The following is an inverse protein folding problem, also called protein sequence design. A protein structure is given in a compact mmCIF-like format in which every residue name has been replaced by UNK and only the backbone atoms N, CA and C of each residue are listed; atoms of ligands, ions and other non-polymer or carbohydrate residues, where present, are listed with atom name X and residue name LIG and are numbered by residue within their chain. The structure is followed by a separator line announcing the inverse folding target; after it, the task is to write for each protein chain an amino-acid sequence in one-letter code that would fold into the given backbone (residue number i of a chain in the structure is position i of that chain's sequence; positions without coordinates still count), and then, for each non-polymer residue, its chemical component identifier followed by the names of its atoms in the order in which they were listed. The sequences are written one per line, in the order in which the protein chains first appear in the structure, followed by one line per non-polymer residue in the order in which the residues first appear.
data_IF_606988499240
#
_entry.id   IF_606988499240
#
_cell.length_a   1.000
_cell.length_b   1.000
_cell.length_c   1.000
_cell.angle_alpha   90.00
_cell.angle_beta   90.00
_cell.angle_gamma   90.00
#
_symmetry.space_group_name_H-M   'P 1'
#
loop_
_entity.id
_entity.type
_entity.pdbx_description
1 polymer ?
#
# COMPACT_ATOMS: atom_id res chain seq x y z
N UNK A 1 9.65 16.54 6.04
CA UNK A 1 9.62 15.37 5.10
C UNK A 1 11.17 15.17 5.73
N UNK A 2 11.35 13.63 6.16
CA UNK A 2 12.26 12.92 6.38
C UNK A 2 12.88 12.80 4.93
N UNK A 3 14.40 13.13 4.89
CA UNK A 3 15.36 13.52 3.80
C UNK A 3 16.22 12.28 3.71
N UNK A 4 16.25 11.01 2.78
CA UNK A 4 16.81 9.89 2.63
C UNK A 4 17.59 9.69 1.40
N UNK A 5 18.80 8.60 1.62
CA UNK A 5 19.30 8.94 0.49
C UNK A 5 18.52 7.30 -0.41
N UNK A 6 19.51 7.90 -1.89
CA UNK A 6 18.33 7.39 -3.01
C UNK A 6 19.03 7.37 -4.15
N UNK A 7 20.02 6.14 -4.71
CA UNK A 7 20.98 6.13 -5.41
C UNK A 7 20.46 5.14 -6.79
N UNK A 8 20.71 5.76 -7.90
CA UNK A 8 20.69 4.70 -8.98
C UNK A 8 21.32 3.40 -8.86
N UNK A 9 21.18 2.32 -9.19
CA UNK A 9 22.16 1.40 -9.31
C UNK A 9 22.55 1.38 -10.67
N UNK A 10 24.03 1.53 -10.93
CA UNK A 10 24.42 1.43 -12.50
C UNK A 10 26.01 1.00 -12.33
N UNK A 11 26.73 0.37 -13.24
CA UNK A 11 28.02 0.05 -12.96
C UNK A 11 28.99 1.19 -12.96
N UNK A 12 28.97 2.63 -12.54
CA UNK A 12 29.44 3.63 -12.03
C UNK A 12 29.47 4.15 -10.39
N UNK A 13 28.90 3.50 -9.90
CA UNK A 13 28.30 3.26 -8.43
C UNK A 13 29.18 3.12 -7.94
N UNK A 14 29.83 4.20 -7.22
CA UNK A 14 30.48 4.15 -5.91
C UNK A 14 29.55 3.39 -4.73
N UNK A 15 29.99 2.24 -4.47
CA UNK A 15 29.41 1.30 -3.25
C UNK A 15 29.66 1.63 -2.16
N UNK A 16 30.64 2.63 -1.64
CA UNK A 16 31.20 3.30 -0.60
C UNK A 16 29.99 4.18 0.01
N UNK A 17 29.21 4.80 -0.98
CA UNK A 17 28.18 5.62 -0.56
C UNK A 17 27.39 4.83 -0.14
N UNK A 18 26.92 3.75 0.01
CA UNK A 18 25.87 2.83 0.23
C UNK A 18 25.98 2.66 1.91
N UNK A 19 24.71 3.17 2.70
CA UNK A 19 24.56 3.16 3.88
C UNK A 19 23.56 2.09 3.98
N UNK A 20 23.50 0.97 4.88
CA UNK A 20 22.85 0.15 5.06
C UNK A 20 21.60 -0.03 6.41
N UNK A 21 20.80 -0.19 6.27
CA UNK A 21 20.11 -1.37 5.00
C UNK A 21 19.22 -0.49 4.58
N UNK A 22 19.43 -1.14 3.33
CA UNK A 22 18.57 -0.39 1.91
C UNK A 22 17.34 -1.60 1.51
N UNK A 23 16.37 -0.57 1.01
CA UNK A 23 14.90 -1.40 -0.45
C UNK A 23 15.63 -1.13 -1.32
N UNK A 24 15.88 -1.82 -1.90
CA UNK A 24 16.13 -2.29 -3.64
C UNK A 24 14.67 -2.56 -3.95
N UNK A 25 14.67 -1.30 -5.46
CA UNK A 25 13.44 -1.67 -6.07
C UNK A 25 13.72 -0.98 -7.65
N UNK A 26 12.92 -1.39 -8.13
CA UNK A 26 12.96 -0.90 -9.67
C UNK A 26 12.38 0.42 -9.80
N UNK A 27 12.99 1.08 -10.66
CA UNK A 27 12.64 2.83 -10.71
C UNK A 27 11.41 2.97 -11.38
N UNK A 28 10.96 2.22 -12.31
CA UNK A 28 9.51 2.22 -12.80
C UNK A 28 9.34 0.50 -12.71
N UNK A 29 7.45 0.78 -12.68
CA UNK A 29 6.80 -0.56 -12.23
C UNK A 29 5.71 -0.44 -11.32
N UNK A 30 5.32 -1.36 -10.74
CA UNK A 30 4.03 -1.03 -9.75
C UNK A 30 4.05 -2.74 -9.28
N UNK A 31 3.52 -2.33 -7.80
CA UNK A 31 2.95 -3.85 -7.66
C UNK A 31 3.97 -4.16 -6.11
N UNK A 32 5.17 -3.18 -5.97
CA UNK A 32 6.60 -3.98 -5.13
C UNK A 32 6.86 -5.50 -5.89
N UNK A 33 6.82 -5.36 -7.31
CA UNK A 33 7.82 -6.55 -7.91
C UNK A 33 9.01 -5.91 -7.82
N UNK A 34 10.06 -7.29 -7.16
CA UNK A 34 11.37 -6.97 -6.94
C UNK A 34 11.75 -5.64 -6.27
N UNK A 35 11.31 -5.77 -5.32
CA UNK A 35 11.29 -5.36 -4.46
C UNK A 35 11.81 -5.86 -2.71
N UNK A 36 12.95 -5.47 -2.44
CA UNK A 36 13.81 -5.91 -1.11
C UNK A 36 14.48 -5.21 -0.50
N UNK A 37 14.27 -5.72 0.75
CA UNK A 37 15.39 -5.31 2.20
C UNK A 37 16.77 -5.89 2.08
N UNK A 38 17.50 -4.95 2.06
CA UNK A 38 18.83 -5.55 1.66
C UNK A 38 20.01 -4.81 3.35
N UNK A 39 20.58 -6.25 4.19
CA UNK A 39 21.21 -5.23 5.37
C UNK A 39 22.49 -4.60 5.05
N UNK A 40 23.23 -5.47 3.74
CA UNK A 40 24.47 -5.35 4.12
C UNK A 40 25.05 -5.68 2.47
N UNK A 41 26.53 -5.26 2.12
CA UNK A 41 27.15 -5.41 0.34
C UNK A 41 26.67 -6.23 0.05
N UNK A 42 26.80 -7.64 1.00
CA UNK A 42 26.34 -9.14 0.45
C UNK A 42 25.21 -9.28 0.06
N UNK A 43 24.35 -9.21 0.41
CA UNK A 43 22.85 -9.04 0.37
C UNK A 43 21.96 -8.52 -1.16
N UNK A 44 22.99 -7.43 -1.04
CA UNK A 44 23.03 -6.48 -2.70
C UNK A 44 23.55 -7.28 -3.25
N UNK A 45 24.82 -7.74 -3.59
CA UNK A 45 25.48 -8.65 -4.38
C UNK A 45 24.48 -9.27 -4.92
N UNK A 46 24.15 -10.29 -3.99
CA UNK A 46 23.32 -11.46 -4.08
C UNK A 46 21.77 -11.74 -4.88
N UNK A 47 21.27 -10.09 -4.30
CA UNK A 47 20.23 -10.10 -4.86
C UNK A 47 20.25 -9.74 -6.46
N UNK A 48 21.61 -8.62 -7.09
CA UNK A 48 21.58 -8.41 -8.01
C UNK A 48 22.49 -8.88 -9.50
N UNK A 49 23.03 -10.41 -8.39
CA UNK A 49 23.65 -11.56 -9.63
C UNK A 49 22.87 -11.98 -10.42
N UNK A 50 21.57 -12.19 -10.56
CA UNK A 50 20.97 -12.64 -11.31
C UNK A 50 20.08 -11.29 -12.57
N UNK A 51 20.25 -10.16 -12.29
CA UNK A 51 19.45 -9.01 -12.87
C UNK A 51 20.06 -8.30 -13.65
N UNK A 52 19.84 -8.33 -14.71
CA UNK A 52 20.35 -7.69 -15.87
C UNK A 52 19.96 -5.75 -15.56
N UNK A 53 21.47 -5.25 -15.02
CA UNK A 53 21.36 -4.18 -14.49
C UNK A 53 20.88 -2.97 -15.28
N UNK A 54 21.71 -3.22 -16.70
CA UNK A 54 22.02 -2.45 -18.43
C UNK A 54 20.64 -2.21 -18.34
N UNK A 55 19.31 -3.36 -19.04
CA UNK A 55 18.11 -3.51 -18.87
C UNK A 55 16.89 -2.72 -17.79
N UNK A 56 17.39 -3.15 -16.80
CA UNK A 56 16.74 -2.98 -15.09
C UNK A 56 16.96 -1.84 -14.07
N UNK A 57 16.49 -1.11 -14.48
CA UNK A 57 16.99 0.33 -13.74
C UNK A 57 16.12 0.16 -12.51
N UNK A 58 17.47 0.16 -11.40
CA UNK A 58 17.12 -0.16 -9.97
C UNK A 58 17.19 1.07 -9.02
N UNK A 59 16.68 1.09 -8.31
CA UNK A 59 16.84 1.94 -7.06
C UNK A 59 17.53 1.74 -6.02
N UNK A 60 18.42 1.84 -5.11
CA UNK A 60 19.09 2.00 -3.42
C UNK A 60 18.28 2.79 -2.43
N UNK A 61 17.21 3.02 -1.61
CA UNK A 61 16.82 3.76 -1.17
C UNK A 61 17.14 3.41 0.04
N UNK A 62 17.44 4.08 1.36
CA UNK A 62 17.72 3.96 2.70
C UNK A 62 16.10 3.58 3.69
N UNK A 63 16.67 2.17 3.86
CA UNK A 63 15.62 2.03 4.60
C UNK A 63 14.34 2.32 5.76
N UNK A 64 13.60 2.81 5.89
CA UNK A 64 12.64 3.99 6.42
C UNK A 64 12.46 2.87 7.51
N UNK A 65 12.69 3.32 9.14
CA UNK A 65 11.31 2.44 9.95
C UNK A 65 10.56 3.00 10.16
N UNK A 66 9.34 2.74 10.81
CA UNK A 66 8.29 2.68 11.23
C UNK A 66 7.16 2.15 10.72
N UNK A 67 5.40 2.59 11.13
CA UNK A 67 4.65 2.26 10.49
C UNK A 67 4.35 2.85 9.56
N UNK A 68 3.78 1.26 8.65
CA UNK A 68 3.79 1.80 7.06
C UNK A 68 2.18 2.04 6.61
N UNK A 69 1.62 3.19 6.32
CA UNK A 69 0.19 3.39 6.15
C UNK A 69 0.16 3.62 4.44
N UNK A 70 -1.44 2.53 4.21
CA UNK A 70 -1.80 3.19 2.61
C UNK A 70 -2.78 4.35 2.89
N UNK A 71 -3.03 5.38 1.65
CA UNK A 71 -3.86 6.41 1.89
C UNK A 71 -4.77 6.46 0.59
N UNK A 72 -6.11 6.91 0.83
CA UNK A 72 -7.29 7.03 -0.18
C UNK A 72 -7.75 8.20 -0.29
N UNK A 73 -7.56 9.37 -1.02
CA UNK A 73 -8.21 10.72 -1.16
C UNK A 73 -8.50 11.19 -2.90
N UNK A 74 -8.64 11.97 -2.23
CA UNK A 74 -8.90 13.16 -3.70
C UNK A 74 -9.05 14.27 -3.79
N UNK A 75 -7.92 14.37 -5.00
CA UNK A 75 -7.85 16.11 -5.23
C UNK A 75 -8.69 16.67 -6.23
N UNK A 76 -9.66 18.09 -5.80
CA UNK A 76 -10.36 18.32 -6.71
C UNK A 76 -10.25 19.90 -6.47
N UNK A 77 -9.72 20.34 -7.84
CA UNK A 77 -9.74 21.77 -8.19
C UNK A 77 -8.26 22.36 -7.25
N UNK A 78 -7.37 21.34 -6.98
CA UNK A 78 -5.93 21.16 -6.66
C UNK A 78 -6.13 21.45 -4.62
N UNK A 79 -7.13 21.14 -4.32
CA UNK A 79 -7.29 20.65 -3.24
C UNK A 79 -7.62 19.55 -2.72
N UNK A 80 -6.73 18.93 -1.93
CA UNK A 80 -6.87 17.59 -1.39
C UNK A 80 -8.14 17.55 -0.35
N UNK A 81 -8.45 16.15 -0.22
CA UNK A 81 -9.48 15.57 0.37
C UNK A 81 -8.84 14.21 0.98
N UNK A 82 -9.39 14.01 2.61
CA UNK A 82 -8.22 13.01 3.44
C UNK A 82 -9.91 12.12 2.88
N UNK A 83 -10.19 10.94 2.68
CA UNK A 83 -11.40 9.53 2.61
C UNK A 83 -10.64 8.73 3.56
N UNK A 84 -9.67 7.88 3.29
CA UNK A 84 -9.36 7.02 4.48
C UNK A 84 -7.44 6.78 4.29
N UNK A 85 -7.44 6.71 5.72
CA UNK A 85 -6.29 6.17 6.21
C UNK A 85 -6.45 4.45 6.42
N UNK A 86 -5.16 3.77 6.15
CA UNK A 86 -5.13 2.50 6.21
C UNK A 86 -3.87 1.78 6.74
N UNK A 87 -3.67 1.68 7.79
CA UNK A 87 -2.46 0.97 8.17
C UNK A 87 -2.26 -0.19 7.82
N UNK A 88 -1.25 -0.74 7.17
CA UNK A 88 -0.55 -1.87 6.32
C UNK A 88 -0.11 -3.09 7.56
N UNK A 89 -0.69 -4.08 7.27
CA UNK A 89 0.09 -5.49 7.91
C UNK A 89 1.22 -5.95 6.50
N UNK A 90 2.38 -6.10 7.09
CA UNK A 90 3.44 -6.58 6.21
C UNK A 90 3.90 -7.45 6.39
N UNK A 91 4.66 -8.63 5.47
CA UNK A 91 5.22 -9.50 5.62
C UNK A 91 6.76 -9.24 6.37
N UNK A 92 7.31 -10.10 6.83
CA UNK A 92 8.71 -9.63 7.36
C UNK A 92 9.60 -9.47 6.33
N UNK A 93 10.69 -9.02 6.64
CA UNK A 93 12.09 -8.78 5.99
C UNK A 93 12.52 -10.15 5.27
N UNK A 94 12.97 -10.25 4.06
CA UNK A 94 13.04 -9.12 3.50
C UNK A 94 12.07 -8.51 2.12
N UNK A 95 11.05 -9.43 2.16
CA UNK A 95 9.90 -8.66 1.25
C UNK A 95 8.56 -7.50 1.22
N UNK A 96 8.55 -7.60 2.78
CA UNK A 96 7.66 -6.60 3.11
C UNK A 96 6.24 -6.30 2.59
N UNK A 97 5.60 -7.67 1.91
CA UNK A 97 4.46 -7.50 1.10
C UNK A 97 3.08 -7.18 1.97
N UNK A 98 2.32 -6.21 1.58
CA UNK A 98 0.84 -5.84 2.10
C UNK A 98 -0.03 -7.08 1.92
N UNK A 99 -0.03 -7.78 3.42
CA UNK A 99 -0.83 -9.13 3.93
C UNK A 99 -2.30 -8.53 4.32
N UNK A 100 -2.50 -7.06 4.83
CA UNK A 100 -3.81 -6.79 5.14
C UNK A 100 -3.67 -4.84 5.60
N UNK A 101 -4.66 -4.33 5.29
CA UNK A 101 -5.19 -3.48 5.70
C UNK A 101 -6.01 -2.97 6.96
N UNK A 102 -5.66 -2.42 8.02
CA UNK A 102 -6.47 -1.63 9.13
C UNK A 102 -6.95 -0.11 8.91
N UNK A 103 -8.29 -0.04 8.90
CA UNK A 103 -8.46 1.47 8.67
C UNK A 103 -8.12 2.12 9.93
N UNK A 104 -7.77 3.45 9.83
CA UNK A 104 -6.82 4.15 10.58
C UNK A 104 -7.46 5.33 10.80
N UNK A 105 -7.56 6.41 11.63
CA UNK A 105 -8.09 7.59 11.48
C UNK A 105 -6.97 8.87 10.85
N UNK A 106 -6.95 9.83 9.93
CA UNK A 106 -6.76 11.00 9.66
C UNK A 106 -5.25 11.36 10.76
N UNK A 107 -4.33 11.48 10.50
CA UNK A 107 -3.07 11.96 10.45
C UNK A 107 -2.85 13.28 9.72
N UNK A 108 -3.48 14.57 10.46
CA UNK A 108 -3.40 15.78 10.15
C UNK A 108 -2.06 16.25 9.51
N UNK A 109 -0.55 15.64 9.98
CA UNK A 109 0.51 16.08 8.87
C UNK A 109 0.71 15.53 7.70
N UNK A 110 0.36 14.52 7.84
CA UNK A 110 0.01 13.75 6.21
C UNK A 110 -0.68 14.52 5.42
N UNK A 111 -1.97 14.53 5.77
CA UNK A 111 -3.02 15.17 4.81
C UNK A 111 -1.91 16.86 4.71
N UNK A 112 -1.90 17.07 5.47
CA UNK A 112 -0.58 18.66 5.37
C UNK A 112 0.33 18.59 3.63
N UNK A 113 0.85 17.42 4.45
CA UNK A 113 2.11 16.71 2.86
C UNK A 113 1.39 16.43 2.14
N UNK A 114 0.58 15.67 2.07
CA UNK A 114 -0.40 15.42 0.82
C UNK A 114 -0.95 16.83 0.09
N UNK A 115 -1.50 18.03 0.52
CA UNK A 115 -2.03 19.03 -0.11
C UNK A 115 -0.92 19.91 -0.46
N UNK A 116 0.77 19.68 -0.14
CA UNK A 116 1.63 20.51 -0.41
C UNK A 116 1.81 19.91 -1.93
N UNK A 117 2.32 18.65 -1.77
CA UNK A 117 2.38 17.68 -2.71
C UNK A 117 1.61 17.77 -4.25
N UNK A 118 0.36 17.73 -3.76
CA UNK A 118 -0.98 18.06 -4.68
C UNK A 118 -1.22 19.82 -5.45
N UNK A 119 -0.27 20.34 -4.51
CA UNK A 119 -0.31 22.00 -5.27
C UNK A 119 0.93 22.01 -6.00
N UNK A 120 2.23 21.25 -5.92
CA UNK A 120 3.24 21.45 -6.18
C UNK A 120 3.49 20.43 -7.45
N UNK A 121 2.92 19.35 -7.59
CA UNK A 121 2.15 18.33 -8.32
C UNK A 121 1.42 18.91 -9.45
N UNK A 122 0.56 20.20 -9.28
CA UNK A 122 -0.55 20.87 -9.96
C UNK A 122 -1.57 19.72 -10.20
N UNK A 123 -1.53 18.50 -8.90
CA UNK A 123 -2.50 17.39 -9.45
C UNK A 123 -3.86 18.27 -9.84
N UNK A 124 -5.11 17.63 -10.34
CA UNK A 124 -6.80 18.48 -10.35
C UNK A 124 -7.57 17.09 -10.53
N UNK A 125 -8.58 17.04 -10.08
CA UNK A 125 -9.59 16.14 -10.30
C UNK A 125 -9.55 14.73 -10.50
N UNK A 126 -8.31 14.41 -9.18
CA UNK A 126 -7.60 12.91 -9.49
C UNK A 126 -8.66 12.29 -7.57
N UNK A 127 -8.67 10.76 -8.22
CA UNK A 127 -8.07 10.10 -7.28
C UNK A 127 -6.68 9.93 -6.90
N UNK A 128 -6.61 10.13 -5.82
CA UNK A 128 -4.96 9.35 -4.91
C UNK A 128 -4.71 8.66 -3.93
N UNK A 129 -4.08 7.91 -4.49
CA UNK A 129 -3.37 6.65 -3.97
C UNK A 129 -1.94 7.08 -3.01
N UNK A 130 -1.76 6.83 -1.93
CA UNK A 130 -0.28 6.82 -1.16
C UNK A 130 0.44 5.96 0.04
N UNK A 131 1.78 5.94 -0.62
CA UNK A 131 2.09 4.69 0.71
C UNK A 131 2.90 5.82 1.69
N UNK A 132 2.99 5.86 2.84
CA UNK A 132 3.52 6.34 4.09
C UNK A 132 3.96 5.79 4.98
N UNK A 133 5.10 5.99 5.53
CA UNK A 133 6.04 5.51 6.57
C UNK A 133 5.73 6.92 7.97
N UNK A 134 5.01 6.20 9.15
CA UNK A 134 5.16 7.10 9.94
C UNK A 134 6.37 6.86 10.91
N UNK A 135 7.49 7.49 11.20
CA UNK A 135 8.66 7.49 11.81
C UNK A 135 8.50 7.03 13.46
N UNK A 136 9.26 6.58 14.03
CA UNK A 136 9.36 6.48 15.58
C UNK A 136 9.63 7.65 16.14
N UNK A 137 9.75 8.85 15.43
CA UNK A 137 9.62 10.42 15.84
C UNK A 137 8.35 11.39 15.41
N UNK A 138 7.37 10.13 14.86
CA UNK A 138 5.67 10.91 14.56
C UNK A 138 6.33 11.76 13.00
N UNK A 139 7.23 11.52 11.88
CA UNK A 139 7.43 12.04 11.11
C UNK A 139 6.80 11.95 9.56
N UNK A 140 6.21 12.43 8.72
CA UNK A 140 5.75 11.32 7.76
C UNK A 140 7.26 11.36 6.73
N UNK A 141 7.31 10.02 5.95
CA UNK A 141 7.78 9.97 4.95
C UNK A 141 6.79 9.17 3.88
N UNK A 142 7.00 10.31 2.88
CA UNK A 142 6.28 9.71 1.48
C UNK A 142 6.88 8.86 1.18
N UNK A 143 6.73 7.47 0.73
CA UNK A 143 7.15 6.52 -0.42
C UNK A 143 6.73 6.54 -1.93
N UNK A 144 5.54 6.49 -1.64
CA UNK A 144 5.01 6.63 -3.14
C UNK A 144 3.64 7.79 -3.27
N UNK A 145 3.47 7.99 -3.94
CA UNK A 145 2.00 8.97 -4.42
C UNK A 145 1.41 8.54 -5.86
N UNK A 146 0.38 8.45 -6.03
CA UNK A 146 -0.02 7.63 -7.70
C UNK A 146 -1.17 8.22 -7.42
N UNK A 147 -1.78 9.39 -8.70
CA UNK A 147 -3.12 9.69 -8.86
C UNK A 147 -4.15 8.42 -9.63
N UNK A 148 -4.34 7.67 -8.70
CA UNK A 148 -5.20 6.54 -9.14
C UNK A 148 -5.83 6.13 -7.40
N UNK A 149 -7.09 5.42 -8.31
CA UNK A 149 -7.73 4.40 -6.74
C UNK A 149 -6.58 3.26 -6.50
N UNK A 150 -6.67 2.66 -5.25
CA UNK A 150 -5.97 1.67 -4.78
C UNK A 150 -6.52 0.20 -5.35
N UNK A 151 -5.83 -0.54 -5.19
CA UNK A 151 -5.78 -2.01 -5.88
C UNK A 151 -6.03 -3.00 -4.61
N UNK A 152 -6.46 -3.92 -4.96
CA UNK A 152 -6.83 -4.88 -4.23
C UNK A 152 -8.17 -4.84 -3.34
N UNK A 153 -8.97 -4.86 -3.68
CA UNK A 153 -10.54 -4.15 -3.35
C UNK A 153 -10.35 -3.08 -2.23
N UNK A 154 -9.30 -2.48 -2.25
CA UNK A 154 -9.40 -1.37 -1.54
C UNK A 154 -10.35 -0.29 -1.61
N UNK A 155 -10.12 0.54 -2.85
CA UNK A 155 -11.12 1.28 -3.49
C UNK A 155 -12.39 1.19 -3.87
N UNK A 156 -12.22 -0.14 -4.10
CA UNK A 156 -13.47 -0.66 -4.63
C UNK A 156 -14.85 -1.55 -3.90
N UNK A 157 -14.07 -1.77 -2.23
CA UNK A 157 -15.05 -2.32 -1.66
C UNK A 157 -14.24 -1.79 -0.49
N UNK A 158 -13.15 -2.39 0.17
CA UNK A 158 -12.86 -1.14 1.94
C UNK A 158 -13.02 -0.52 2.38
N UNK A 159 -12.69 0.62 1.13
CA UNK A 159 -13.21 2.20 1.03
C UNK A 159 -14.53 2.12 2.06
N UNK A 160 -15.25 1.80 0.62
CA UNK A 160 -16.40 1.87 1.44
C UNK A 160 -17.29 1.59 2.22
N UNK A 161 -17.07 0.14 2.66
CA UNK A 161 -17.41 -0.15 3.94
C UNK A 161 -17.13 0.39 4.89
N UNK A 162 -15.48 0.61 5.04
CA UNK A 162 -15.19 1.64 5.82
C UNK A 162 -16.15 2.82 5.85
N UNK A 163 -16.09 3.62 5.00
CA UNK A 163 -16.43 5.52 5.16
C UNK A 163 -17.42 5.63 4.62
N UNK A 164 -18.55 4.52 3.89
CA UNK A 164 -19.38 4.25 3.15
C UNK A 164 -19.61 5.57 2.00
N UNK A 165 -18.54 5.71 1.38
CA UNK A 165 -18.07 6.38 -0.52
C UNK A 165 -17.78 5.14 -0.94
N UNK A 166 -18.21 5.30 -1.86
CA UNK A 166 -17.70 4.60 -3.38
C UNK A 166 -16.83 5.56 -4.23
N UNK A 167 -16.09 5.55 -3.68
CA UNK A 167 -14.92 6.25 -4.54
C UNK A 167 -14.50 6.49 -5.83
N UNK A 168 -14.88 5.06 -6.56
CA UNK A 168 -14.92 4.93 -7.92
C UNK A 168 -16.23 5.66 -8.43
N UNK A 169 -17.51 5.55 -8.43
CA UNK A 169 -18.60 5.80 -8.40
C UNK A 169 -18.64 7.66 -8.55
N UNK A 170 -18.21 8.18 -7.54
CA UNK A 170 -17.80 9.46 -7.38
C UNK A 170 -17.18 10.14 -8.52
N UNK A 171 -15.92 9.14 -8.61
CA UNK A 171 -14.87 9.57 -9.24
C UNK A 171 -15.18 9.50 -11.25
N UNK A 172 -16.56 9.02 -11.51
CA UNK A 172 -16.66 8.53 -12.67
C UNK A 172 -18.33 9.90 -12.54
N UNK A 173 -18.44 10.77 -11.75
CA UNK A 173 -19.49 11.42 -11.33
C UNK A 173 -18.87 12.42 -11.72
N UNK A 174 -17.85 13.21 -11.29
CA UNK A 174 -16.76 13.89 -11.43
C UNK A 174 -16.35 13.93 -12.99
N UNK A 175 -16.17 12.89 -13.09
CA UNK A 175 -15.72 12.72 -14.73
C UNK A 175 -16.84 13.19 -16.04
N UNK A 176 -17.77 12.48 -15.45
CA UNK A 176 -18.90 13.24 -15.99
C UNK A 176 -19.41 14.29 -15.73
N UNK A 177 -18.93 15.24 -15.12
CA UNK A 177 -20.00 16.83 -14.49
C UNK A 177 -20.97 16.18 -13.96
N UNK A 178 -21.39 15.05 -13.14
CA UNK A 178 -22.50 15.04 -12.49
C UNK A 178 -21.91 15.08 -11.12
N UNK A 179 -23.36 15.34 -9.98
CA UNK A 179 -23.05 15.61 -8.68
C UNK A 179 -22.11 14.71 -8.53
N UNK A 180 -21.68 14.75 -7.23
CA UNK A 180 -20.35 14.02 -6.54
C UNK A 180 -20.25 14.34 -5.33
N UNK A 181 -19.83 13.28 -4.37
CA UNK A 181 -19.99 13.64 -3.27
C UNK A 181 -18.11 12.57 -2.01
N UNK A 182 -17.40 13.34 -1.93
CA UNK A 182 -16.35 12.59 -1.74
C UNK A 182 -15.86 12.61 0.01
N UNK A 183 -17.51 12.99 0.54
CA UNK A 183 -17.18 13.00 2.21
C UNK A 183 -17.58 11.95 2.41
N UNK A 184 -16.77 11.46 3.62
CA UNK A 184 -16.85 10.23 4.97
C UNK A 184 -18.15 10.15 5.72
N UNK A 185 -19.28 9.13 5.33
CA UNK A 185 -20.67 9.17 5.63
C UNK A 185 -20.44 8.42 7.48
N UNK A 186 -19.41 7.92 7.48
CA UNK A 186 -19.09 7.72 8.66
C UNK A 186 -17.56 6.70 8.86
N UNK A 187 -17.29 6.00 9.85
CA UNK A 187 -16.02 5.62 9.93
C UNK A 187 -16.13 3.97 11.07
N UNK A 188 -15.73 2.91 10.34
CA UNK A 188 -16.08 1.45 11.08
C UNK A 188 -14.59 1.07 10.94
N UNK A 189 -14.20 0.48 12.65
CA UNK A 189 -13.06 0.00 12.92
C UNK A 189 -13.01 -1.27 11.78
N UNK A 190 -12.07 -1.27 10.74
CA UNK A 190 -12.45 -2.10 9.95
C UNK A 190 -10.92 -3.00 9.38
N UNK A 191 -11.12 -4.35 9.12
CA UNK A 191 -9.39 -4.44 8.73
C UNK A 191 -9.76 -5.06 7.18
N UNK A 192 -9.45 -5.75 6.03
CA UNK A 192 -9.01 -6.35 5.22
C UNK A 192 -7.49 -7.17 5.29
N UNK A 193 -8.27 -8.51 5.35
CA UNK A 193 -6.78 -9.12 5.51
C UNK A 193 -6.47 -10.50 4.39
N UNK A 194 -5.60 -10.43 3.58
CA UNK A 194 -5.45 -11.02 2.22
C UNK A 194 -4.76 -12.90 2.76
N UNK A 195 -5.25 -13.76 2.33
CA UNK A 195 -4.92 -15.03 2.79
C UNK A 195 -3.49 -15.57 2.68
N UNK A 196 -2.48 -14.88 3.51
CA UNK A 196 -0.81 -15.12 3.52
C UNK A 196 -0.55 -16.81 4.01
N UNK A 197 -1.14 -17.35 4.42
CA UNK A 197 -0.64 -19.08 4.81
C UNK A 197 0.08 -20.25 3.57
N UNK A 198 0.71 -20.83 4.17
CA UNK A 198 1.72 -21.22 3.65
C UNK A 198 1.32 -23.09 3.73
N UNK A 199 1.14 -23.56 2.47
CA UNK A 199 1.43 -24.64 2.31
C UNK A 199 -0.06 -25.49 1.77
N UNK A 200 -0.45 -26.93 2.50
CA UNK A 200 -1.93 -27.24 2.12
C UNK A 200 -2.93 -26.71 3.22
N UNK A 201 -4.11 -25.71 2.16
CA UNK A 201 -5.32 -25.19 3.00
C UNK A 201 -6.00 -25.49 2.50
N UNK A 202 -7.17 -26.40 3.72
CA UNK A 202 -8.50 -26.59 4.06
C UNK A 202 -9.22 -25.10 3.93
N UNK A 203 -9.77 -24.69 2.91
CA UNK A 203 -10.76 -23.67 2.92
C UNK A 203 -11.79 -23.64 4.52
N UNK A 204 -11.94 -22.82 4.75
CA UNK A 204 -12.83 -22.65 5.90
C UNK A 204 -14.56 -22.61 5.51
N UNK A 205 -15.65 -23.06 6.44
CA UNK A 205 -16.51 -22.94 5.97
C UNK A 205 -16.66 -21.33 6.10
N UNK A 206 -16.53 -20.18 5.53
CA UNK A 206 -16.60 -18.71 6.04
C UNK A 206 -17.81 -18.37 6.50
N UNK A 207 -19.50 -19.32 5.62
CA UNK A 207 -20.54 -18.42 6.10
C UNK A 207 -20.47 -19.13 7.59
N UNK A 208 -20.43 -20.16 8.13
CA UNK A 208 -20.46 -20.61 10.00
C UNK A 208 -19.77 -19.32 10.35
N UNK A 209 -18.40 -19.34 10.11
CA UNK A 209 -17.34 -18.48 10.66
C UNK A 209 -17.69 -16.64 10.84
N UNK A 210 -18.97 -16.45 9.65
CA UNK A 210 -19.45 -15.44 9.33
C UNK A 210 -19.60 -14.09 10.58
N UNK A 211 -20.62 -14.70 11.66
CA UNK A 211 -21.39 -13.91 12.39
C UNK A 211 -20.03 -14.09 14.46
N UNK A 212 -19.27 -14.95 14.20
CA UNK A 212 -18.51 -15.45 14.74
C UNK A 212 -17.08 -14.71 14.85
N UNK A 213 -16.86 -14.49 13.67
CA UNK A 213 -15.41 -13.30 13.51
C UNK A 213 -16.03 -12.04 12.78
N UNK A 214 -17.03 -11.62 12.57
CA UNK A 214 -17.75 -10.01 12.32
C UNK A 214 -17.13 -10.45 10.58
N UNK A 215 -16.82 -11.18 10.14
CA UNK A 215 -17.03 -11.20 8.42
C UNK A 215 -17.89 -11.10 7.80
N UNK A 216 -18.01 -9.54 6.91
CA UNK A 216 -18.81 -8.93 6.76
C UNK A 216 -18.90 -8.93 4.78
N UNK A 217 -17.77 -9.42 4.30
CA UNK A 217 -17.30 -9.80 2.85
C UNK A 217 -15.99 -10.94 2.75
N UNK A 218 -15.96 -11.93 2.22
CA UNK A 218 -15.29 -12.49 1.64
C UNK A 218 -15.06 -12.67 0.32
N UNK A 219 -13.48 -13.33 -0.48
CA UNK A 219 -13.45 -14.30 -1.44
C UNK A 219 -12.27 -14.86 -1.18
N UNK A 220 -12.64 -16.41 -2.03
CA UNK A 220 -11.58 -17.13 -1.48
C UNK A 220 -11.11 -17.98 -2.89
N UNK A 221 -10.19 -18.03 -3.53
CA UNK A 221 -9.84 -18.79 -4.94
C UNK A 221 -8.94 -19.86 -5.28
N UNK A 222 -8.62 -20.07 -3.23
CA UNK A 222 -7.51 -20.88 -3.16
C UNK A 222 -7.67 -22.31 -3.80
N UNK A 223 -7.13 -23.16 -4.70
CA UNK A 223 -6.85 -24.14 -4.80
C UNK A 223 -5.97 -25.18 -5.38
N UNK A 224 -4.96 -24.61 -4.52
CA UNK A 224 -3.62 -25.43 -4.78
C UNK A 224 -3.01 -25.07 -3.34
N UNK A 225 -1.68 -25.84 -3.31
CA UNK A 225 -0.71 -25.52 -2.25
C UNK A 225 -0.13 -24.02 -2.43
N UNK A 226 0.05 -23.60 -1.02
CA UNK A 226 0.57 -22.00 -1.19
C UNK A 226 2.22 -21.89 -0.63
N UNK A 227 2.91 -20.98 -2.01
CA UNK A 227 4.14 -21.49 -1.08
C UNK A 227 3.82 -20.11 -0.34
N UNK A 228 5.26 -19.32 0.37
CA UNK A 228 5.77 -18.72 0.68
C UNK A 228 5.36 -16.74 0.05
N UNK A 229 4.75 -16.14 0.69
CA UNK A 229 4.23 -14.79 0.05
C UNK A 229 5.94 -13.93 0.29
N UNK A 230 6.05 -13.73 -1.18
CA UNK A 230 7.57 -12.83 -1.75
C UNK A 230 7.08 -11.81 -2.43
N UNK A 231 5.93 -11.70 -2.70
CA UNK A 231 5.95 -10.75 -4.43
C UNK A 231 4.20 -10.33 -4.16
N UNK A 232 3.66 -9.41 -4.81
CA UNK A 232 2.57 -8.99 -4.61
C UNK A 232 1.39 -10.32 -5.56
N UNK A 233 2.22 -10.84 -6.65
CA UNK A 233 1.66 -11.89 -7.59
C UNK A 233 1.39 -13.26 -6.50
N UNK A 234 1.86 -13.91 -5.67
CA UNK A 234 1.86 -14.70 -5.19
C UNK A 234 0.95 -14.66 -3.67
N UNK A 235 0.11 -13.25 -3.88
CA UNK A 235 -1.26 -13.08 -3.03
C UNK A 235 -2.33 -12.83 -3.49
N UNK A 236 -2.12 -11.67 -4.91
CA UNK A 236 -3.54 -11.74 -5.40
C UNK A 236 -4.50 -12.60 -5.78
N UNK A 237 -4.64 -13.88 -6.02
CA UNK A 237 -4.86 -14.99 -6.43
C UNK A 237 -5.71 -15.76 -5.29
N UNK A 238 -5.34 -15.45 -4.13
CA UNK A 238 -5.87 -16.21 -2.48
C UNK A 238 -6.71 -15.18 -2.52
N UNK A 239 -7.66 -14.10 -2.89
CA UNK A 239 -8.39 -12.85 -2.29
C UNK A 239 -8.40 -13.00 -0.64
N UNK A 240 -9.53 -12.68 0.14
CA UNK A 240 -9.29 -11.88 1.17
C UNK A 240 -10.51 -11.70 1.94
N UNK A 241 -10.26 -11.67 3.22
CA UNK A 241 -11.55 -11.26 4.30
C UNK A 241 -11.60 -10.14 4.78
N UNK A 242 -13.02 -9.68 4.76
CA UNK A 242 -13.02 -8.02 5.37
C UNK A 242 -13.88 -8.37 6.87
N UNK A 243 -13.47 -7.80 7.49
CA UNK A 243 -13.67 -8.11 9.15
C UNK A 243 -14.31 -6.55 9.35
N UNK A 244 -15.41 -6.17 10.24
CA UNK A 244 -15.29 -4.90 10.91
C UNK A 244 -15.85 -5.53 12.79
N UNK A 245 -15.14 -4.64 13.66
CA UNK A 245 -15.02 -4.67 14.58
C UNK A 245 -16.54 -4.11 15.09
N UNK A 246 -17.26 -4.61 15.85
CA UNK A 246 -18.26 -3.88 16.76
C UNK A 246 -17.59 -2.93 17.62
N UNK A 247 -18.16 -1.48 17.80
CA UNK A 247 -17.64 -0.55 18.51
C UNK A 247 -18.92 -0.30 19.33
N UNK A 248 -19.02 -1.03 20.73
CA UNK A 248 -19.89 -1.42 21.49
C UNK A 248 -19.19 -0.44 22.89
#
# INVERSE_FOLDING_TARGET
MKKVDCFLLSDDLDLNKLKFPLIIKPRFGSGSKDVIAVKNLSELENFLCDKDLKNNDFLAQTLVEGVEYGLDGVVIDGRYKHILLRQKLLTPLPYRQSIGNISAKEIKQISQSLQAIATNLKLKNSLLNADIIITPNSEPFIIEISPRPSGHYLSSTFVQITTGINMIKEWINLSLKKPFDFEPRFFKHAIIRYFDCEGEVKIPNFNALKNELGIIKYECNINRNLAKVTNRASIMWRDYAIMVADTS
#
